data_IF_537686273234
#
_entry.id   IF_537686273234
#
_cell.length_a   1.000
_cell.length_b   1.000
_cell.length_c   1.000
_cell.angle_alpha   90.00
_cell.angle_beta   90.00
_cell.angle_gamma   90.00
#
_symmetry.space_group_name_H-M   'P 1'
#
loop_
_entity.id
_entity.type
_entity.pdbx_description
1 polymer ?
#
# COMPACT_ATOMS: atom_id res chain seq x y z
N UNK A 1 -13.86 29.75 43.69
CA UNK A 1 -13.55 28.14 42.61
C UNK A 1 -13.01 28.02 42.71
N UNK A 2 -11.94 26.88 43.32
CA UNK A 2 -10.80 27.08 43.10
C UNK A 2 -10.65 25.96 41.75
N UNK A 3 -10.31 25.93 40.76
CA UNK A 3 -10.06 24.93 39.90
C UNK A 3 -8.74 23.91 39.72
N UNK A 4 -9.82 22.95 40.23
CA UNK A 4 -8.90 21.40 40.52
C UNK A 4 -8.22 21.14 39.57
N UNK A 5 -6.47 21.40 39.75
CA UNK A 5 -6.01 20.72 38.17
C UNK A 5 -6.05 19.56 37.77
N UNK A 6 -6.62 18.99 36.72
CA UNK A 6 -6.78 17.77 35.77
C UNK A 6 -5.50 17.60 36.25
N UNK A 7 -5.74 16.29 36.53
CA UNK A 7 -4.25 15.35 36.39
C UNK A 7 -4.03 14.86 34.89
N UNK A 8 -3.32 15.82 34.47
CA UNK A 8 -2.94 14.66 33.59
C UNK A 8 -2.45 13.14 33.46
N UNK A 9 -2.67 12.63 32.58
CA UNK A 9 -2.97 10.88 32.66
C UNK A 9 -1.32 10.68 32.89
N UNK A 10 -0.78 9.83 33.93
CA UNK A 10 0.39 8.82 33.80
C UNK A 10 1.50 8.62 32.33
N UNK A 11 1.74 9.27 31.82
CA UNK A 11 2.74 8.85 30.69
C UNK A 11 3.10 7.25 30.62
N UNK A 12 2.68 6.44 29.53
CA UNK A 12 2.68 5.20 29.25
C UNK A 12 4.44 5.22 28.38
N UNK A 13 4.48 3.92 28.50
CA UNK A 13 6.36 3.43 27.59
C UNK A 13 6.00 2.31 26.77
N UNK A 14 6.79 2.61 26.54
CA UNK A 14 6.72 1.97 24.71
C UNK A 14 8.16 1.08 24.15
N UNK A 15 8.63 0.43 23.46
CA UNK A 15 9.64 -0.24 23.17
C UNK A 15 9.17 -0.06 21.63
N UNK A 16 10.27 1.02 20.90
CA UNK A 16 10.32 1.40 19.56
C UNK A 16 11.12 0.51 18.60
N UNK A 17 11.00 0.02 17.91
CA UNK A 17 12.21 -0.43 16.81
C UNK A 17 12.45 0.71 16.15
N UNK A 18 13.98 0.89 15.91
CA UNK A 18 14.91 1.90 15.40
C UNK A 18 15.62 1.77 13.94
N UNK A 19 15.54 2.03 12.97
CA UNK A 19 16.23 1.54 11.62
C UNK A 19 17.98 1.84 11.49
N UNK A 20 18.16 1.12 12.56
CA UNK A 20 19.89 1.68 13.27
C UNK A 20 20.41 -0.02 13.77
N UNK A 21 21.66 -0.01 13.36
CA UNK A 21 22.35 -1.84 13.50
C UNK A 21 22.42 -2.10 15.20
N UNK A 22 21.94 -1.84 15.53
CA UNK A 22 21.93 -2.01 17.04
C UNK A 22 20.64 -2.99 17.71
N UNK A 23 20.92 -3.95 18.15
CA UNK A 23 19.86 -4.88 18.72
C UNK A 23 19.01 -4.75 19.47
N UNK A 24 17.54 -4.64 19.72
CA UNK A 24 16.40 -4.83 20.11
C UNK A 24 15.86 -3.36 19.98
N UNK A 25 15.29 -2.96 21.18
CA UNK A 25 14.45 -1.72 21.23
C UNK A 25 14.69 -0.26 21.98
N UNK A 26 14.00 0.43 21.73
CA UNK A 26 14.51 1.46 22.73
C UNK A 26 13.07 1.82 23.28
N UNK A 27 13.15 2.46 24.72
CA UNK A 27 12.56 2.90 25.33
C UNK A 27 11.94 4.50 25.76
N UNK A 28 10.73 4.16 25.17
CA UNK A 28 9.73 6.31 24.63
C UNK A 28 8.87 6.34 26.09
N UNK A 29 8.68 7.24 25.86
CA UNK A 29 7.18 7.56 26.58
C UNK A 29 6.19 8.39 25.62
N UNK A 30 4.89 8.34 25.56
CA UNK A 30 3.79 9.49 25.25
C UNK A 30 2.72 9.32 26.20
N UNK A 31 1.89 10.37 26.22
CA UNK A 31 0.54 10.87 27.06
C UNK A 31 -0.19 9.96 26.97
N UNK A 32 -0.68 9.46 25.74
CA UNK A 32 -1.86 8.34 25.33
C UNK A 32 -1.44 7.01 25.16
N UNK A 33 -2.29 6.09 25.05
CA UNK A 33 -2.39 4.83 24.09
C UNK A 33 -2.02 4.75 22.93
N UNK A 34 -1.17 4.30 22.92
CA UNK A 34 -0.80 4.14 20.68
C UNK A 34 -0.89 2.69 20.57
N UNK A 35 -1.34 2.05 19.91
CA UNK A 35 -1.18 0.44 19.24
C UNK A 35 0.39 0.31 18.82
N UNK A 36 0.53 -1.58 19.44
CA UNK A 36 1.61 -1.81 18.11
C UNK A 36 1.46 -1.80 16.69
N UNK A 37 2.48 -1.81 15.91
CA UNK A 37 2.58 -1.35 14.85
C UNK A 37 2.73 -0.10 14.39
N UNK A 38 2.24 0.97 14.88
CA UNK A 38 2.18 2.32 14.74
C UNK A 38 3.85 3.26 14.25
N UNK A 39 3.99 3.75 13.17
CA UNK A 39 5.15 4.18 12.75
C UNK A 39 5.10 5.82 13.78
N UNK A 40 6.35 5.64 14.47
CA UNK A 40 5.96 7.00 15.70
C UNK A 40 7.84 7.47 15.03
N UNK A 41 7.32 9.36 15.20
CA UNK A 41 9.15 9.42 15.17
C UNK A 41 9.19 10.28 16.37
N UNK A 42 10.65 9.82 16.80
CA UNK A 42 11.29 9.72 17.92
C UNK A 42 12.52 10.77 17.77
N UNK A 43 13.11 11.06 19.23
CA UNK A 43 14.60 11.49 19.28
C UNK A 43 15.61 11.05 19.14
N UNK A 44 16.61 10.06 18.36
CA UNK A 44 17.83 9.27 18.80
C UNK A 44 19.10 9.87 18.40
N UNK A 45 20.13 9.57 18.93
CA UNK A 45 21.27 10.82 19.27
C UNK A 45 21.56 11.62 18.44
N UNK A 46 21.30 12.64 18.77
CA UNK A 46 20.93 14.49 17.92
C UNK A 46 20.03 14.67 16.73
N UNK A 47 19.47 13.24 16.47
CA UNK A 47 18.67 13.26 14.95
C UNK A 47 17.17 12.88 15.03
N UNK A 48 16.51 13.06 14.16
CA UNK A 48 15.03 12.63 15.05
C UNK A 48 15.11 11.16 13.68
N UNK A 49 14.14 10.37 14.05
CA UNK A 49 13.94 8.80 13.21
C UNK A 49 12.49 8.41 13.36
N UNK A 50 12.36 7.73 12.54
CA UNK A 50 11.06 7.10 12.08
C UNK A 50 11.28 5.62 12.78
N UNK A 51 10.46 5.62 13.69
CA UNK A 51 10.29 3.85 14.13
C UNK A 51 8.89 3.24 14.27
N UNK A 52 8.64 2.12 15.13
CA UNK A 52 8.23 1.13 14.69
C UNK A 52 7.35 0.99 16.36
N UNK A 53 6.88 1.18 17.08
CA UNK A 53 6.12 0.73 18.73
C UNK A 53 6.02 -0.88 18.09
N UNK A 54 6.85 -1.61 19.16
CA UNK A 54 6.93 -3.31 18.75
C UNK A 54 5.72 -3.99 20.56
N UNK A 55 5.96 -2.79 21.52
CA UNK A 55 5.44 -3.07 22.96
C UNK A 55 4.99 -2.37 23.98
N UNK A 56 4.17 -2.13 24.46
CA UNK A 56 3.80 -1.87 25.14
C UNK A 56 5.38 -1.55 26.95
N UNK A 57 5.62 -1.09 27.57
CA UNK A 57 6.97 -1.29 28.66
C UNK A 57 5.87 -0.95 29.21
N UNK A 58 5.44 -1.83 30.46
CA UNK A 58 4.93 -1.58 32.03
C UNK A 58 6.16 -1.42 32.83
N UNK A 59 7.31 -2.01 32.68
CA UNK A 59 8.25 -1.72 33.65
C UNK A 59 9.62 -1.23 33.10
N UNK A 60 9.95 -0.06 32.58
CA UNK A 60 10.93 0.18 32.27
C UNK A 60 12.18 0.03 32.66
N UNK A 61 13.29 -0.50 32.10
CA UNK A 61 14.34 -0.80 32.75
C UNK A 61 15.66 1.16 32.28
N UNK A 62 15.11 2.04 32.02
CA UNK A 62 15.45 3.25 31.79
C UNK A 62 14.75 3.78 33.23
N UNK A 63 15.31 4.40 33.73
CA UNK A 63 14.33 5.61 34.68
C UNK A 63 13.25 6.48 34.34
N UNK A 64 12.60 6.58 34.51
CA UNK A 64 11.30 7.38 33.84
C UNK A 64 11.88 8.45 33.70
N UNK A 65 11.94 9.32 34.06
CA UNK A 65 12.87 10.52 33.49
C UNK A 65 14.09 11.26 32.96
N UNK A 66 14.82 9.76 32.40
CA UNK A 66 15.71 10.12 31.35
C UNK A 66 14.64 9.68 30.39
N UNK A 67 13.28 9.00 30.25
CA UNK A 67 13.34 8.24 28.74
C UNK A 67 12.43 9.53 28.07
N UNK A 68 13.06 9.64 27.09
CA UNK A 68 12.68 10.55 26.12
C UNK A 68 10.98 10.67 26.08
N UNK A 69 10.26 11.24 25.14
CA UNK A 69 9.53 11.44 24.36
C UNK A 69 8.94 11.35 23.11
N UNK A 70 8.12 10.46 22.46
CA UNK A 70 7.99 10.62 21.45
C UNK A 70 7.74 12.14 20.86
N UNK A 71 7.81 12.12 19.50
CA UNK A 71 7.35 13.38 18.88
C UNK A 71 5.99 13.64 18.22
N UNK A 72 5.95 12.73 17.61
CA UNK A 72 4.75 12.67 16.88
C UNK A 72 3.96 11.30 16.63
N UNK A 73 2.79 11.34 16.24
CA UNK A 73 2.62 9.19 15.71
C UNK A 73 2.42 9.61 14.02
N UNK A 74 2.83 8.60 13.15
CA UNK A 74 2.77 9.23 12.03
C UNK A 74 1.27 8.30 11.27
N UNK A 75 0.63 7.42 11.77
CA UNK A 75 0.05 6.60 11.36
C UNK A 75 -1.62 6.54 12.16
N UNK A 76 -2.28 6.68 12.16
CA UNK A 76 -3.76 5.90 12.96
C UNK A 76 -3.98 4.54 12.63
N UNK A 77 -3.16 3.75 12.27
CA UNK A 77 -3.13 2.60 12.10
C UNK A 77 -1.91 1.74 12.06
N UNK A 78 -1.54 0.13 12.55
CA UNK A 78 -0.68 -0.54 12.45
C UNK A 78 -0.35 -0.55 10.98
N UNK A 79 1.06 0.36 9.99
CA UNK A 79 1.93 -0.05 9.01
C UNK A 79 1.80 -1.53 8.35
N UNK A 80 1.95 -2.30 8.98
CA UNK A 80 2.14 -3.68 8.22
C UNK A 80 0.77 -4.51 9.08
N UNK A 81 -0.04 -5.48 8.40
CA UNK A 81 -1.30 -6.81 9.18
C UNK A 81 -0.10 -7.50 10.08
N UNK A 82 -1.01 -7.72 11.46
CA UNK A 82 -0.23 -8.71 12.19
C UNK A 82 0.64 -9.97 11.26
N UNK A 83 0.01 -10.61 10.90
CA UNK A 83 1.14 -11.99 10.18
C UNK A 83 2.65 -11.25 9.96
N UNK A 84 2.25 -10.36 9.05
CA UNK A 84 3.57 -9.75 8.56
C UNK A 84 4.32 -9.17 9.72
N UNK A 85 3.91 -8.47 10.75
CA UNK A 85 4.37 -7.81 12.10
C UNK A 85 5.28 -8.83 12.56
N UNK A 86 4.50 -9.91 12.92
CA UNK A 86 4.94 -11.60 13.34
C UNK A 86 6.31 -12.27 12.49
N UNK A 87 5.99 -11.98 11.35
CA UNK A 87 7.19 -12.70 10.38
C UNK A 87 8.35 -11.98 10.75
N UNK A 88 8.04 -10.25 11.09
CA UNK A 88 9.36 -9.59 10.90
C UNK A 88 10.12 -9.82 12.51
N UNK A 89 9.22 -9.95 13.49
CA UNK A 89 9.59 -10.55 14.77
C UNK A 89 10.79 -11.67 14.82
N UNK A 90 9.74 -13.00 14.28
CA UNK A 90 10.25 -14.03 14.24
C UNK A 90 11.57 -14.01 13.10
N UNK A 91 11.88 -13.24 11.79
CA UNK A 91 12.73 -13.16 10.88
C UNK A 91 13.95 -12.46 12.07
N UNK A 92 13.67 -11.47 12.28
CA UNK A 92 14.73 -10.55 13.46
C UNK A 92 15.61 -11.83 14.46
N UNK A 93 14.56 -12.48 15.06
CA UNK A 93 14.85 -13.75 16.24
C UNK A 93 15.96 -14.69 15.87
N UNK A 94 15.14 -15.03 14.44
CA UNK A 94 15.82 -16.32 13.91
C UNK A 94 16.99 -16.31 13.24
N UNK A 95 17.35 -15.01 12.38
CA UNK A 95 18.28 -14.48 11.98
C UNK A 95 19.11 -13.56 12.49
N UNK A 96 18.88 -13.41 13.85
CA UNK A 96 19.64 -12.66 14.90
C UNK A 96 19.86 -11.02 14.24
N UNK A 97 18.76 -10.58 13.49
CA UNK A 97 19.35 -9.37 12.91
C UNK A 97 18.44 -8.18 14.23
N UNK A 98 18.96 -7.41 13.80
CA UNK A 98 18.51 -5.70 14.45
C UNK A 98 16.84 -5.66 13.89
N UNK A 99 15.99 -5.52 14.79
CA UNK A 99 14.26 -5.80 14.64
C UNK A 99 14.24 -4.52 13.59
N UNK A 100 14.41 -3.55 13.93
CA UNK A 100 14.04 -2.39 13.41
C UNK A 100 14.66 -1.76 11.72
N UNK A 101 16.16 -2.70 11.18
CA UNK A 101 16.25 -2.86 10.53
C UNK A 101 15.48 -3.89 9.50
N UNK A 102 15.14 -4.82 10.26
CA UNK A 102 13.95 -6.21 9.97
C UNK A 102 13.20 -5.27 9.33
N UNK A 103 12.32 -4.69 9.99
CA UNK A 103 11.04 -3.49 9.77
C UNK A 103 11.41 -2.61 8.87
N UNK A 104 12.28 -2.01 8.96
CA UNK A 104 12.84 -0.90 7.63
C UNK A 104 13.05 -1.43 5.92
N UNK A 105 13.63 -2.62 6.32
CA UNK A 105 13.43 -3.90 5.03
C UNK A 105 12.38 -4.31 4.58
N UNK A 106 11.49 -4.39 4.95
CA UNK A 106 10.12 -4.67 4.65
C UNK A 106 9.15 -3.58 4.47
N UNK A 107 9.22 -2.04 4.54
CA UNK A 107 8.65 -1.09 3.95
C UNK A 107 10.09 -0.26 2.61
N UNK A 108 8.56 -0.34 1.59
CA UNK A 108 9.50 1.04 0.82
C UNK A 108 9.65 2.06 1.20
N UNK A 109 11.01 2.43 0.32
CA UNK A 109 11.52 3.92 1.12
C UNK A 109 10.50 5.37 1.58
N UNK A 110 9.49 5.44 0.70
CA UNK A 110 8.67 6.60 1.34
C UNK A 110 7.71 6.12 2.43
N UNK A 111 7.42 4.88 2.42
CA UNK A 111 6.89 4.45 3.76
C UNK A 111 7.53 4.44 4.60
N UNK A 112 8.61 3.93 4.73
CA UNK A 112 9.98 4.10 5.55
C UNK A 112 10.16 5.19 6.41
N UNK A 113 10.13 6.36 5.34
CA UNK A 113 10.37 7.47 5.39
C UNK A 113 9.09 8.84 6.61
N UNK A 114 7.83 7.87 6.33
CA UNK A 114 6.80 8.43 7.13
C UNK A 114 5.75 8.98 5.79
N UNK A 115 5.61 8.52 4.98
CA UNK A 115 4.50 9.13 3.75
C UNK A 115 3.37 8.25 4.40
N UNK A 116 2.32 8.85 3.86
CA UNK A 116 1.21 8.48 4.40
C UNK A 116 0.82 6.81 3.71
N UNK A 117 -0.08 5.96 4.53
CA UNK A 117 -0.57 4.91 4.10
C UNK A 117 -1.15 4.86 3.07
N UNK A 118 -2.31 5.81 2.40
CA UNK A 118 -3.34 6.10 2.49
C UNK A 118 -3.17 8.16 1.88
N UNK A 119 -2.53 8.46 0.57
CA UNK A 119 -2.15 9.09 0.03
C UNK A 119 -3.77 10.13 -0.40
N UNK A 120 -3.70 11.29 0.09
CA UNK A 120 -4.57 12.55 0.03
C UNK A 120 -4.39 12.92 -1.97
N UNK A 121 -4.61 12.74 -2.75
CA UNK A 121 -4.83 13.31 -4.03
C UNK A 121 -5.76 14.78 -3.57
N UNK A 122 -5.29 16.13 -3.97
CA UNK A 122 -5.89 17.47 -4.46
C UNK A 122 -7.03 17.27 -5.95
N UNK A 123 -7.91 16.88 -5.93
CA UNK A 123 -8.89 17.28 -6.31
C UNK A 123 -9.61 18.81 -6.77
N UNK A 124 -10.30 18.93 -7.64
CA UNK A 124 -11.08 20.40 -8.10
C UNK A 124 -12.80 19.63 -8.11
N UNK A 125 -13.69 20.48 -7.78
CA UNK A 125 -14.71 20.01 -7.21
C UNK A 125 -15.62 20.62 -7.24
N UNK A 126 -17.33 21.04 -7.32
CA UNK A 126 -17.70 21.86 -7.47
C UNK A 126 -17.83 22.71 -5.95
N UNK A 127 -18.32 23.61 -6.01
CA UNK A 127 -18.77 24.10 -4.74
C UNK A 127 -19.76 23.66 -3.80
N UNK A 128 -20.68 23.97 -4.85
CA UNK A 128 -21.96 23.71 -4.55
C UNK A 128 -22.56 22.13 -5.66
N UNK A 129 -23.37 21.82 -4.42
CA UNK A 129 -23.80 20.02 -5.10
C UNK A 129 -25.16 20.06 -5.83
N UNK A 130 -25.88 21.15 -5.30
CA UNK A 130 -27.14 21.58 -5.61
C UNK A 130 -27.87 21.57 -7.25
N UNK A 131 -28.36 20.45 -7.70
CA UNK A 131 -29.28 20.50 -8.64
C UNK A 131 -29.43 21.63 -9.56
N UNK A 132 -29.59 22.73 -9.05
CA UNK A 132 -30.34 24.28 -9.86
C UNK A 132 -29.79 25.25 -9.32
N UNK A 133 -28.86 26.12 -10.74
CA UNK A 133 -28.19 27.22 -10.35
C UNK A 133 -26.60 27.28 -10.45
N UNK A 134 -26.29 26.01 -11.21
CA UNK A 134 -24.88 26.27 -11.83
C UNK A 134 -24.82 27.91 -12.80
N UNK A 135 -24.64 28.68 -12.16
CA UNK A 135 -24.54 29.92 -12.76
C UNK A 135 -23.72 29.95 -14.24
N UNK A 136 -24.19 29.32 -15.40
CA UNK A 136 -23.00 29.33 -16.42
C UNK A 136 -22.96 30.64 -16.73
N UNK A 137 -24.17 31.18 -16.30
CA UNK A 137 -24.29 33.23 -16.83
C UNK A 137 -23.28 33.64 -16.63
N UNK A 138 -22.37 33.58 -15.14
CA UNK A 138 -21.26 34.12 -14.59
C UNK A 138 -19.98 33.57 -15.29
N UNK A 139 -20.29 33.03 -16.20
CA UNK A 139 -19.11 32.69 -17.18
C UNK A 139 -19.15 32.76 -18.39
N UNK A 140 -19.96 32.44 -18.94
CA UNK A 140 -20.59 32.46 -20.25
C UNK A 140 -19.71 33.38 -21.64
N UNK A 141 -18.94 34.41 -20.91
CA UNK A 141 -18.15 35.53 -21.48
C UNK A 141 -16.63 34.64 -21.35
N UNK A 142 -16.60 33.55 -20.85
CA UNK A 142 -15.28 33.16 -20.72
C UNK A 142 -14.97 31.77 -21.27
N UNK A 143 -14.90 31.45 -22.97
CA UNK A 143 -14.98 29.60 -23.35
C UNK A 143 -14.46 28.78 -22.10
N UNK A 144 -13.17 28.99 -22.07
CA UNK A 144 -12.25 28.01 -20.97
C UNK A 144 -12.82 27.74 -19.78
N UNK A 145 -13.07 28.83 -18.98
CA UNK A 145 -13.97 28.71 -17.37
C UNK A 145 -15.08 27.72 -17.78
N UNK A 146 -16.15 27.99 -19.17
CA UNK A 146 -17.28 27.69 -19.25
C UNK A 146 -16.71 26.24 -19.49
N UNK A 147 -16.25 25.36 -20.33
CA UNK A 147 -15.42 23.99 -20.32
C UNK A 147 -14.88 23.64 -19.22
N UNK A 148 -14.27 24.40 -18.38
CA UNK A 148 -14.04 23.65 -16.93
C UNK A 148 -15.24 23.42 -16.31
N UNK A 149 -16.22 24.46 -15.76
CA UNK A 149 -17.21 24.17 -15.12
C UNK A 149 -18.20 23.07 -15.77
N UNK A 150 -18.22 23.00 -17.18
CA UNK A 150 -19.18 21.65 -17.73
C UNK A 150 -18.04 20.06 -17.40
N UNK A 151 -16.90 20.27 -17.45
CA UNK A 151 -16.23 19.13 -16.87
C UNK A 151 -16.04 18.80 -15.70
N UNK A 152 -16.34 19.96 -14.88
CA UNK A 152 -16.68 19.63 -12.93
C UNK A 152 -17.97 19.42 -13.10
N UNK A 153 -19.09 19.27 -13.80
CA UNK A 153 -20.43 19.27 -13.84
C UNK A 153 -21.09 17.25 -14.09
N UNK A 154 -20.11 17.49 -15.23
CA UNK A 154 -19.96 16.06 -16.25
C UNK A 154 -19.00 14.81 -14.92
N UNK A 155 -18.30 15.18 -14.83
CA UNK A 155 -17.28 14.07 -14.01
C UNK A 155 -16.84 14.29 -12.48
N UNK A 156 -18.08 15.55 -11.79
CA UNK A 156 -18.20 15.63 -9.97
C UNK A 156 -16.74 16.45 -9.36
N UNK A 157 -15.46 15.49 -10.20
CA UNK A 157 -14.44 16.01 -9.73
C UNK A 157 -13.04 16.17 -10.80
N UNK A 158 -12.18 16.47 -10.79
CA UNK A 158 -10.96 16.54 -11.71
C UNK A 158 -9.55 16.46 -10.94
N UNK A 159 -8.92 15.95 -10.94
CA UNK A 159 -7.54 15.71 -10.29
C UNK A 159 -6.87 16.63 -11.44
N UNK A 160 -5.28 17.18 -10.68
CA UNK A 160 -4.71 17.89 -11.38
C UNK A 160 -4.01 17.52 -12.91
N UNK A 161 -3.67 16.10 -13.00
CA UNK A 161 -3.70 15.26 -14.46
C UNK A 161 -4.29 15.56 -15.33
N UNK A 162 -5.45 15.64 -15.17
CA UNK A 162 -6.70 15.15 -16.17
C UNK A 162 -7.42 17.39 -16.31
N UNK A 163 -6.55 18.41 -15.27
CA UNK A 163 -6.84 19.51 -15.35
C UNK A 163 -5.75 19.90 -16.62
N UNK A 164 -4.84 19.32 -16.40
CA UNK A 164 -3.35 19.81 -17.14
C UNK A 164 -3.99 18.87 -18.65
N UNK A 165 -4.39 17.63 -18.90
CA UNK A 165 -4.80 16.87 -20.11
C UNK A 165 -6.03 17.96 -20.83
N UNK A 166 -6.86 18.63 -19.93
CA UNK A 166 -7.66 19.64 -20.32
C UNK A 166 -7.42 20.74 -21.13
N UNK A 167 -6.00 20.92 -20.78
CA UNK A 167 -5.46 22.20 -20.50
C UNK A 167 -5.94 23.48 -20.53
N UNK A 168 -6.14 23.74 -18.77
CA UNK A 168 -6.73 24.06 -17.98
C UNK A 168 -5.64 25.29 -17.33
N UNK A 169 -5.36 26.40 -17.22
CA UNK A 169 -4.63 26.83 -17.17
C UNK A 169 -4.54 27.35 -15.39
N UNK A 170 -3.76 27.42 -14.94
CA UNK A 170 -3.75 28.19 -13.13
C UNK A 170 -4.58 29.32 -13.28
N UNK A 171 -4.83 30.11 -13.94
CA UNK A 171 -5.36 31.37 -14.13
C UNK A 171 -7.05 31.45 -14.37
N UNK A 172 -7.57 30.11 -15.12
CA UNK A 172 -9.05 29.75 -15.46
C UNK A 172 -9.51 29.12 -14.01
N UNK A 173 -8.45 28.20 -13.51
CA UNK A 173 -8.79 27.10 -11.93
C UNK A 173 -9.61 28.47 -11.06
N UNK A 174 -8.24 29.57 -10.81
CA UNK A 174 -8.45 30.13 -9.73
C UNK A 174 -9.45 31.12 -9.98
N UNK A 175 -10.06 31.28 -11.27
CA UNK A 175 -11.25 32.12 -11.53
C UNK A 175 -12.17 31.19 -11.31
N UNK A 176 -12.61 30.14 -11.53
CA UNK A 176 -13.79 29.50 -10.80
C UNK A 176 -13.65 29.41 -9.43
N UNK A 177 -12.38 29.12 -8.75
CA UNK A 177 -12.82 29.32 -6.86
C UNK A 177 -12.83 30.85 -6.76
N UNK A 178 -12.67 31.85 -7.16
CA UNK A 178 -12.61 32.99 -6.77
C UNK A 178 -14.14 33.49 -6.78
N UNK A 179 -14.70 33.03 -7.53
CA UNK A 179 -16.33 33.18 -8.29
C UNK A 179 -17.04 32.36 -7.57
N UNK A 180 -16.32 31.24 -6.44
CA UNK A 180 -17.10 29.87 -5.63
C UNK A 180 -17.62 29.48 -6.42
N UNK A 181 -17.08 28.97 -7.47
CA UNK A 181 -17.63 27.70 -8.41
C UNK A 181 -17.28 26.70 -8.29
N UNK A 182 -15.86 26.34 -7.84
CA UNK A 182 -15.22 25.21 -7.82
C UNK A 182 -14.61 25.66 -6.39
N UNK A 183 -14.00 24.57 -6.00
CA UNK A 183 -12.82 24.59 -4.42
C UNK A 183 -12.21 23.08 -4.66
N UNK A 184 -10.70 23.64 -4.08
CA UNK A 184 -10.09 22.21 -3.95
C UNK A 184 -10.32 21.29 -2.97
N UNK A 185 -10.39 20.24 -3.31
CA UNK A 185 -10.88 19.22 -1.85
C UNK A 185 -9.53 18.24 -1.93
N UNK A 186 -9.12 17.41 -0.63
CA UNK A 186 -8.67 16.53 -0.29
C UNK A 186 -9.38 15.29 -0.67
N UNK A 187 -9.18 14.13 -1.56
CA UNK A 187 -9.46 13.03 -1.36
C UNK A 187 -8.54 12.00 -1.45
N UNK A 188 -8.86 10.97 -1.04
CA UNK A 188 -8.30 9.49 -1.13
C UNK A 188 -7.73 9.10 -3.13
N UNK A 189 -6.97 9.09 -2.97
CA UNK A 189 -6.26 8.16 -4.33
C UNK A 189 -7.13 7.03 -4.60
N UNK A 190 -8.26 6.72 -4.88
CA UNK A 190 -9.01 5.92 -5.52
C UNK A 190 -8.52 5.80 -7.27
N UNK A 191 -7.40 4.82 -7.39
CA UNK A 191 -7.77 4.81 -9.26
C UNK A 191 -9.04 3.72 -9.29
N UNK A 192 -9.83 4.22 -9.91
CA UNK A 192 -11.03 3.32 -10.66
C UNK A 192 -10.73 2.36 -11.13
N UNK A 193 -11.46 1.44 -10.03
CA UNK A 193 -11.28 -0.12 -10.50
C UNK A 193 -11.45 -0.47 -12.03
N UNK A 194 -10.24 -0.68 -12.98
CA UNK A 194 -10.17 -0.49 -13.68
C UNK A 194 -11.31 -1.99 -14.20
N UNK A 195 -12.18 -1.85 -15.03
CA UNK A 195 -13.38 -2.86 -15.51
C UNK A 195 -12.52 -3.86 -15.97
N UNK A 196 -12.72 -5.34 -15.86
CA UNK A 196 -11.92 -6.28 -15.74
C UNK A 196 -11.98 -6.46 -17.54
N UNK A 197 -11.03 -6.03 -18.58
CA UNK A 197 -10.69 -6.70 -19.52
C UNK A 197 -11.15 -8.26 -19.94
N UNK A 198 -12.13 -8.05 -20.45
CA UNK A 198 -12.20 -9.79 -20.98
C UNK A 198 -11.15 -10.58 -21.60
N UNK A 199 -10.40 -11.32 -20.44
CA UNK A 199 -9.37 -11.93 -21.39
C UNK A 199 -9.53 -12.44 -22.45
N UNK A 200 -8.46 -12.24 -23.63
CA UNK A 200 -8.66 -12.45 -24.90
C UNK A 200 -8.91 -14.44 -24.53
N UNK A 201 -9.17 -14.74 -26.08
CA UNK A 201 -9.98 -16.07 -26.28
C UNK A 201 -8.94 -17.45 -26.62
N UNK A 202 -7.92 -17.33 -26.11
CA UNK A 202 -7.24 -18.47 -26.13
C UNK A 202 -7.40 -18.88 -24.68
N UNK A 203 -8.16 -19.60 -24.35
CA UNK A 203 -8.15 -20.76 -23.05
C UNK A 203 -7.71 -22.47 -23.24
N UNK A 204 -5.76 -22.27 -23.11
CA UNK A 204 -5.64 -23.34 -23.39
C UNK A 204 -6.17 -24.58 -22.02
N UNK A 205 -6.24 -25.37 -22.65
CA UNK A 205 -7.40 -26.60 -22.23
C UNK A 205 -5.85 -27.34 -21.12
N UNK A 206 -6.04 -26.98 -19.98
CA UNK A 206 -5.24 -27.89 -19.08
C UNK A 206 -5.12 -29.29 -19.65
N UNK A 207 -3.81 -30.03 -19.46
CA UNK A 207 -3.73 -31.23 -19.46
C UNK A 207 -4.34 -32.05 -18.47
N UNK A 208 -4.19 -33.16 -18.38
CA UNK A 208 -5.53 -34.64 -17.51
C UNK A 208 -4.51 -33.71 -16.18
N UNK A 209 -2.97 -33.99 -16.19
CA UNK A 209 -1.91 -33.90 -14.90
C UNK A 209 -2.03 -32.26 -14.68
N UNK A 210 -2.25 -31.26 -15.19
CA UNK A 210 -2.52 -30.50 -15.30
C UNK A 210 -3.85 -29.42 -14.35
N UNK A 211 -4.83 -30.64 -14.49
CA UNK A 211 -5.97 -30.06 -13.83
C UNK A 211 -6.35 -31.15 -12.71
N UNK A 212 -5.73 -32.15 -12.35
CA UNK A 212 -5.33 -32.76 -11.23
C UNK A 212 -4.66 -32.45 -10.50
N UNK A 213 -3.51 -31.70 -10.74
CA UNK A 213 -2.90 -30.14 -9.62
C UNK A 213 -3.84 -29.73 -9.49
N UNK A 214 -4.49 -28.57 -10.54
CA UNK A 214 -5.60 -27.55 -9.95
C UNK A 214 -6.59 -28.04 -8.69
N UNK A 215 -6.84 -29.07 -8.62
CA UNK A 215 -7.77 -29.69 -7.99
C UNK A 215 -7.80 -30.25 -6.75
N UNK A 216 -6.60 -30.21 -6.73
CA UNK A 216 -5.72 -30.99 -4.94
C UNK A 216 -5.75 -29.55 -4.06
N UNK A 217 -5.23 -28.50 -4.87
CA UNK A 217 -5.12 -27.41 -4.22
C UNK A 217 -6.19 -26.95 -3.82
N UNK A 218 -6.54 -27.01 -2.16
CA UNK A 218 -7.33 -26.30 -1.45
C UNK A 218 -6.75 -24.88 -1.06
N UNK A 219 -8.06 -23.61 -1.91
CA UNK A 219 -7.56 -22.59 -1.63
C UNK A 219 -8.50 -21.61 -0.49
N UNK A 220 -9.30 -22.15 0.14
CA UNK A 220 -9.96 -22.06 1.63
C UNK A 220 -9.63 -22.13 2.96
N UNK A 221 -8.14 -22.79 3.21
CA UNK A 221 -7.08 -22.83 4.49
C UNK A 221 -5.99 -23.00 4.05
N UNK A 222 -4.95 -22.67 4.69
CA UNK A 222 -3.57 -22.59 4.48
C UNK A 222 -3.05 -24.34 4.54
N UNK A 223 -2.70 -24.82 2.85
CA UNK A 223 -1.43 -25.55 2.75
C UNK A 223 -0.33 -25.19 2.19
N UNK A 224 0.37 -25.47 2.12
CA UNK A 224 1.42 -25.85 1.03
C UNK A 224 1.64 -26.87 0.42
N UNK A 225 2.07 -26.60 -1.11
CA UNK A 225 2.09 -27.70 -2.12
C UNK A 225 3.50 -27.66 -2.90
N UNK A 226 3.87 -28.53 -3.48
CA UNK A 226 5.02 -28.85 -4.19
C UNK A 226 4.29 -28.72 -5.34
N UNK A 227 4.43 -28.01 -6.35
CA UNK A 227 4.07 -28.50 -7.96
C UNK A 227 5.17 -28.72 -8.67
N UNK A 228 5.69 -29.98 -9.15
CA UNK A 228 6.48 -30.98 -9.60
C UNK A 228 6.53 -30.68 -10.91
N UNK A 229 7.87 -30.52 -11.67
CA UNK A 229 7.58 -30.66 -13.07
C UNK A 229 8.61 -29.79 -14.14
N UNK A 230 9.19 -30.52 -14.75
CA UNK A 230 10.28 -29.93 -15.87
C UNK A 230 9.96 -28.78 -16.84
N UNK A 231 10.54 -28.05 -17.13
CA UNK A 231 10.79 -26.92 -17.66
C UNK A 231 9.58 -27.10 -18.87
N UNK A 232 8.74 -26.41 -19.60
CA UNK A 232 7.72 -26.65 -20.26
C UNK A 232 6.81 -27.81 -20.29
N UNK A 233 6.59 -28.41 -18.76
CA UNK A 233 5.29 -28.76 -18.80
C UNK A 233 4.27 -27.91 -18.70
N UNK A 234 3.83 -27.05 -18.23
CA UNK A 234 2.69 -25.94 -18.01
C UNK A 234 2.85 -25.52 -16.88
N UNK A 235 4.19 -25.41 -16.05
CA UNK A 235 3.42 -24.97 -14.16
C UNK A 235 2.78 -23.86 -14.27
N UNK A 236 3.45 -22.53 -15.15
CA UNK A 236 2.88 -21.77 -15.38
C UNK A 236 1.15 -21.60 -15.57
N UNK A 237 0.69 -22.85 -16.36
CA UNK A 237 -0.54 -22.65 -16.72
C UNK A 237 -1.26 -22.63 -15.47
N UNK A 238 -0.97 -24.06 -14.56
CA UNK A 238 -1.74 -24.40 -13.33
C UNK A 238 -1.84 -23.40 -12.03
N UNK A 239 -0.34 -22.60 -12.34
CA UNK A 239 -0.78 -21.33 -11.33
C UNK A 239 -1.56 -19.92 -11.73
N UNK A 240 -1.98 -20.36 -13.00
CA UNK A 240 -2.21 -18.96 -13.97
C UNK A 240 -3.72 -19.16 -13.67
N UNK A 241 -4.29 -20.52 -13.85
CA UNK A 241 -5.75 -21.25 -13.41
C UNK A 241 -5.89 -21.09 -11.64
N UNK A 242 -5.30 -21.43 -10.71
CA UNK A 242 -5.51 -21.35 -9.65
C UNK A 242 -5.31 -19.72 -9.12
N UNK A 243 -4.93 -18.74 -9.68
CA UNK A 243 -5.20 -17.36 -9.11
C UNK A 243 -6.21 -16.88 -10.16
N UNK A 244 -6.91 -17.35 -11.21
CA UNK A 244 -8.37 -17.12 -11.56
C UNK A 244 -9.26 -17.04 -10.87
N UNK A 245 -9.01 -18.74 -10.50
CA UNK A 245 -10.39 -18.82 -9.01
C UNK A 245 -10.08 -18.06 -8.02
N UNK A 246 -8.88 -17.78 -7.42
CA UNK A 246 -8.55 -16.89 -6.37
C UNK A 246 -9.09 -15.12 -6.83
N UNK A 247 -9.05 -14.99 -7.65
CA UNK A 247 -9.27 -13.54 -8.34
C UNK A 247 -10.62 -13.61 -8.58
N UNK A 248 -11.59 -14.61 -8.73
CA UNK A 248 -13.06 -14.88 -8.92
C UNK A 248 -13.53 -14.62 -7.57
N UNK A 249 -12.82 -15.17 -6.38
CA UNK A 249 -13.08 -15.04 -5.15
C UNK A 249 -13.15 -13.63 -4.58
N UNK A 250 -12.82 -12.93 -5.53
CA UNK A 250 -12.17 -11.31 -4.98
C UNK A 250 -10.94 -11.23 -4.09
N UNK A 251 -10.31 -12.14 -4.23
CA UNK A 251 -8.82 -11.91 -3.15
C UNK A 251 -8.29 -11.79 -4.09
N UNK A 252 -6.65 -11.44 -3.38
CA UNK A 252 -5.18 -11.64 -4.12
C UNK A 252 -4.40 -12.58 -4.64
N UNK A 253 -3.57 -12.36 -5.71
CA UNK A 253 -2.22 -13.63 -5.88
C UNK A 253 -1.11 -12.33 -5.99
N UNK A 254 -0.26 -12.96 -5.32
CA UNK A 254 0.92 -13.03 -5.23
C UNK A 254 1.98 -14.37 -5.41
N UNK A 255 2.90 -13.41 -6.45
CA UNK A 255 3.95 -14.81 -7.27
C UNK A 255 5.22 -13.92 -6.87
N UNK A 256 5.81 -14.65 -6.29
CA UNK A 256 7.21 -14.38 -5.85
C UNK A 256 7.94 -15.21 -7.54
N UNK A 257 8.65 -14.61 -7.81
CA UNK A 257 9.79 -15.08 -9.01
C UNK A 257 11.44 -14.65 -8.82
N UNK A 258 12.15 -15.49 -9.56
CA UNK A 258 13.52 -15.06 -9.64
C UNK A 258 13.90 -13.65 -10.11
N UNK A 259 14.78 -13.09 -9.54
CA UNK A 259 15.06 -11.60 -9.94
C UNK A 259 15.38 -11.50 -11.14
N UNK A 260 15.69 -12.44 -12.06
CA UNK A 260 16.09 -12.80 -13.73
C UNK A 260 14.24 -12.78 -14.49
N UNK A 261 13.54 -13.33 -13.78
CA UNK A 261 12.74 -13.65 -14.23
C UNK A 261 11.38 -12.34 -14.68
N UNK A 262 11.69 -11.52 -14.03
CA UNK A 262 10.78 -10.11 -13.69
C UNK A 262 11.12 -9.50 -14.64
N UNK A 263 10.86 -9.79 -16.05
CA UNK A 263 11.19 -9.08 -16.97
C UNK A 263 9.46 -8.54 -17.56
N UNK A 264 9.45 -7.38 -17.95
CA UNK A 264 8.27 -6.65 -19.04
C UNK A 264 7.67 -7.44 -19.75
N UNK A 265 8.29 -8.39 -20.40
CA UNK A 265 7.50 -9.29 -21.08
C UNK A 265 6.74 -10.09 -20.26
N UNK A 266 7.37 -10.71 -18.82
CA UNK A 266 6.51 -11.56 -17.91
C UNK A 266 5.12 -10.84 -17.30
N UNK A 267 5.55 -9.14 -17.01
CA UNK A 267 4.56 -8.42 -16.25
C UNK A 267 3.17 -8.08 -17.73
N UNK A 268 3.62 -7.82 -18.81
CA UNK A 268 2.58 -8.03 -19.50
C UNK A 268 2.09 -9.16 -19.81
N UNK A 269 2.56 -10.44 -20.23
CA UNK A 269 1.92 -11.83 -20.40
C UNK A 269 1.02 -11.94 -19.44
N UNK A 270 1.25 -11.90 -18.06
CA UNK A 270 0.02 -11.83 -16.74
C UNK A 270 -1.02 -10.68 -17.24
N UNK A 271 -0.59 -9.67 -17.08
CA UNK A 271 -1.93 -8.36 -17.68
C UNK A 271 -2.61 -8.95 -19.05
N UNK A 272 -1.84 -9.50 -20.25
CA UNK A 272 -2.76 -9.80 -21.19
C UNK A 272 -3.28 -11.29 -20.42
N UNK A 273 -3.01 -12.24 -19.82
CA UNK A 273 -3.87 -13.45 -19.35
C UNK A 273 -4.81 -12.78 -18.60
N UNK A 274 -5.05 -12.06 -17.95
CA UNK A 274 -6.20 -11.61 -16.74
C UNK A 274 -7.02 -10.77 -16.90
N UNK A 275 -6.59 -9.57 -18.18
CA UNK A 275 -7.04 -8.28 -18.54
C UNK A 275 -7.24 -7.31 -17.59
N UNK A 276 -6.31 -7.37 -16.47
CA UNK A 276 -6.54 -6.96 -14.67
C UNK A 276 -4.92 -6.09 -14.88
N UNK A 277 -4.98 -5.11 -14.16
CA UNK A 277 -3.52 -4.68 -14.03
C UNK A 277 -2.67 -5.44 -12.80
N UNK A 278 -1.44 -5.58 -13.26
CA UNK A 278 -0.67 -6.27 -12.37
C UNK A 278 0.01 -5.49 -11.98
N UNK A 279 0.65 -5.49 -10.74
CA UNK A 279 1.92 -4.29 -10.06
C UNK A 279 3.40 -5.13 -10.11
N UNK A 280 4.17 -4.53 -10.57
CA UNK A 280 5.28 -5.05 -9.83
C UNK A 280 6.00 -4.36 -8.66
N UNK A 281 7.00 -5.58 -8.07
CA UNK A 281 7.71 -5.16 -6.58
C UNK A 281 8.93 -5.87 -6.39
N UNK A 282 9.67 -4.51 -7.20
CA UNK A 282 11.58 -4.93 -7.03
C UNK A 282 12.31 -4.37 -6.34
N UNK A 283 13.52 -4.42 -6.51
CA UNK A 283 14.30 -3.16 -5.91
C UNK A 283 15.05 -2.16 -7.19
N UNK A 284 14.80 -2.99 -8.32
CA UNK A 284 14.84 -1.76 -9.57
C UNK A 284 14.38 -0.97 -9.65
N UNK A 285 13.21 -0.79 -8.69
CA UNK A 285 11.87 0.08 -8.89
C UNK A 285 11.81 1.42 -8.10
N UNK A 286 11.65 2.58 -9.18
CA UNK A 286 12.16 3.65 -8.39
C UNK A 286 11.34 3.96 -7.41
N UNK A 287 11.88 4.38 -6.20
CA UNK A 287 10.74 4.40 -4.95
C UNK A 287 9.75 4.75 -5.06
N UNK A 288 9.22 6.20 -5.49
CA UNK A 288 7.94 6.20 -5.74
C UNK A 288 7.28 5.36 -6.28
N UNK A 289 7.34 4.83 -7.08
CA UNK A 289 6.77 3.71 -8.07
C UNK A 289 6.42 2.54 -7.13
N UNK A 290 7.21 2.17 -6.62
CA UNK A 290 7.32 0.84 -5.75
C UNK A 290 6.63 1.34 -4.30
N UNK A 291 6.14 2.36 -3.71
CA UNK A 291 5.69 2.68 -2.67
C UNK A 291 3.68 3.07 -3.09
N UNK A 292 3.51 3.56 -4.31
CA UNK A 292 2.66 3.55 -4.59
C UNK A 292 1.61 2.07 -4.96
N UNK A 293 2.60 0.79 -5.52
CA UNK A 293 2.30 -0.26 -5.93
C UNK A 293 2.02 -1.20 -4.28
N UNK A 294 3.19 -1.14 -3.39
CA UNK A 294 3.02 -1.61 -2.35
C UNK A 294 1.34 -0.85 -1.77
N UNK A 295 1.16 0.43 -1.59
CA UNK A 295 -0.38 1.06 -1.30
C UNK A 295 -1.78 0.42 -1.87
N UNK A 296 -1.46 0.30 -3.27
CA UNK A 296 -2.32 -0.89 -4.86
C UNK A 296 -2.17 -2.37 -3.90
N UNK A 297 -1.42 -2.77 -3.43
CA UNK A 297 -1.54 -4.19 -2.57
C UNK A 297 -1.91 -4.14 -1.66
N UNK A 298 -1.62 -3.17 -0.48
CA UNK A 298 -2.47 -3.17 0.92
C UNK A 298 -3.79 -2.64 0.93
N UNK A 299 -4.06 -1.62 -0.12
CA UNK A 299 -5.48 -1.45 -0.48
C UNK A 299 -6.16 -2.17 -1.23
N UNK A 300 -5.95 -3.91 -1.63
CA UNK A 300 -7.07 -4.38 -2.33
C UNK A 300 -6.74 -3.73 -4.29
N UNK A 301 -6.20 -2.70 -4.51
CA UNK A 301 -6.80 -2.20 -5.84
C UNK A 301 -5.64 -3.04 -6.64
N UNK A 302 -4.39 -3.63 -6.54
CA UNK A 302 -3.82 -4.52 -7.15
C UNK A 302 -4.21 -6.00 -6.87
N UNK A 303 -4.96 -7.04 -7.97
CA UNK A 303 -5.68 -8.21 -8.12
C UNK A 303 -4.20 -9.00 -8.04
N UNK A 304 -3.29 -8.88 -8.54
CA UNK A 304 -1.83 -9.45 -8.98
C UNK A 304 -0.72 -8.58 -8.47
N UNK A 305 -0.16 -9.47 -7.80
CA UNK A 305 1.48 -8.54 -7.32
C UNK A 305 2.60 -9.72 -7.74
N UNK A 306 3.14 -9.17 -8.68
CA UNK A 306 4.74 -10.32 -9.27
C UNK A 306 5.43 -9.39 -8.18
N UNK A 307 6.70 -10.18 -7.64
CA UNK A 307 7.49 -9.48 -7.01
C UNK A 307 9.04 -10.44 -7.09
N UNK A 308 10.19 -9.73 -6.62
CA UNK A 308 11.38 -10.99 -6.01
C UNK A 308 11.13 -11.09 -4.72
N UNK A 309 11.77 -11.41 -3.97
CA UNK A 309 12.16 -12.01 -2.80
C UNK A 309 11.66 -10.62 -1.48
N UNK A 310 11.84 -10.49 -1.93
CA UNK A 310 11.29 -8.43 -1.30
C UNK A 310 9.45 -8.21 -1.01
N UNK A 311 9.03 -8.55 -1.89
CA UNK A 311 7.90 -8.78 -2.09
C UNK A 311 7.02 -9.38 -1.16
N UNK A 312 7.63 -10.41 -0.45
CA UNK A 312 6.68 -11.62 0.50
C UNK A 312 6.31 -10.32 2.07
N UNK A 313 6.97 -9.45 2.25
CA UNK A 313 6.55 -8.13 2.95
C UNK A 313 5.92 -6.92 2.71
N UNK A 314 4.98 -7.33 1.43
CA UNK A 314 3.91 -6.85 0.84
C UNK A 314 2.12 -7.22 1.32
N UNK A 315 1.89 -6.42 2.13
CA UNK A 315 0.68 -6.48 2.78
C UNK A 315 -0.61 -6.50 1.36
N UNK A 316 -1.36 -7.90 1.51
CA UNK A 316 -2.86 -7.96 0.76
C UNK A 316 -3.67 -7.30 1.87
N UNK A 317 -5.10 -6.98 0.71
CA UNK A 317 -6.13 -6.60 1.59
C UNK A 317 -6.95 -7.76 2.01
N UNK A 318 -6.92 -8.88 0.95
CA UNK A 318 -7.75 -9.80 0.67
C UNK A 318 -6.34 -10.83 0.51
N UNK A 319 -5.32 -11.57 0.65
CA UNK A 319 -4.82 -12.80 0.67
C UNK A 319 -5.39 -13.89 0.21
N UNK A 320 -4.90 -14.52 -1.43
CA UNK A 320 -5.60 -15.64 -1.59
C UNK A 320 -4.67 -16.82 -1.90
N UNK A 321 -3.91 -16.63 -2.06
CA UNK A 321 -2.45 -17.16 -3.05
C UNK A 321 -1.38 -17.10 -2.65
N UNK A 322 -0.26 -17.18 -2.42
CA UNK A 322 1.40 -17.03 -2.43
C UNK A 322 1.96 -17.89 -3.47
N UNK A 323 2.41 -17.72 -4.48
CA UNK A 323 3.07 -18.82 -5.58
C UNK A 323 4.43 -18.00 -5.82
N UNK A 324 5.23 -19.07 -5.06
CA UNK A 324 7.03 -19.15 -5.09
C UNK A 324 7.39 -20.17 -6.45
N UNK A 325 7.59 -19.24 -7.41
CA UNK A 325 8.41 -19.74 -8.99
C UNK A 325 9.67 -19.98 -8.84
N UNK A 326 10.02 -21.10 -9.55
CA UNK A 326 11.70 -21.50 -9.24
C UNK A 326 11.86 -21.66 -7.79
N UNK A 327 11.38 -22.45 -7.04
CA UNK A 327 11.61 -22.48 -5.47
C UNK A 327 13.09 -22.55 -5.08
N UNK A 328 13.56 -23.35 -5.78
CA UNK A 328 15.40 -23.62 -6.00
C UNK A 328 16.50 -22.83 -6.37
N UNK A 329 15.46 -21.51 -6.66
CA UNK A 329 16.87 -20.72 -6.91
C UNK A 329 17.24 -20.34 -5.95
N UNK A 330 18.29 -19.82 -5.49
CA UNK A 330 19.44 -19.05 -4.57
C UNK A 330 19.58 -17.77 -4.56
N UNK A 331 18.59 -17.25 -5.68
CA UNK A 331 18.55 -15.67 -5.40
C UNK A 331 17.21 -15.14 -5.08
#
# INVERSE_FOLDING_TARGET
>A
MTMTPTKSPAPKFYNIALPVPLPGTFEYRHPTGLQVGLRVKVPFSGRELIGIVVSHCKEPATAPQKIKSILSIIDSEPVLPQAIFDLCLWSAQYYLHPIGEVFAAALPGKIKQGAALTPTIRILTLASTSPGGIAEDDVKRSPKQLALLRALVERRALSRSELNQGQFSSAVIKALIDKGLARWQDTIEVNPDQPPHDPPDAVIQPTLEQQLAIDSVALNSHKTYLLYGVTGSGKTEVYLRLIDQVLRAGRQALILVPEIALTPQTLTRFEHRFGRPVVALHSNLPDQKRSAHWRQARSGQAPIIIGTRSAIFTPLARPGIIIVDEEHDSS
#
